data_IF_936681106290
#
_entry.id   IF_936681106290
#
_cell.length_a   1.000
_cell.length_b   1.000
_cell.length_c   1.000
_cell.angle_alpha   90.00
_cell.angle_beta   90.00
_cell.angle_gamma   90.00
#
_symmetry.space_group_name_H-M   'P 1'
#
loop_
_entity.id
_entity.type
_entity.pdbx_description
1 polymer ?
#
# COMPACT_ATOMS: atom_id res chain seq x y z
N UNK A 1 7.46 -19.20 -16.13
CA UNK A 1 6.37 -17.50 -16.36
C UNK A 1 7.52 -16.99 -17.18
N UNK A 2 6.31 -16.87 -18.02
CA UNK A 2 7.27 -15.67 -19.65
C UNK A 2 7.06 -14.20 -18.58
N UNK A 3 8.35 -13.82 -17.94
CA UNK A 3 8.69 -12.49 -18.02
C UNK A 3 7.63 -11.37 -18.29
N UNK A 4 6.49 -10.77 -18.13
CA UNK A 4 6.48 -9.55 -19.17
C UNK A 4 7.30 -8.59 -19.36
N UNK A 5 7.61 -7.62 -20.21
CA UNK A 5 8.14 -6.73 -20.19
C UNK A 5 7.67 -5.49 -19.46
N UNK A 6 8.22 -4.75 -18.55
CA UNK A 6 8.75 -4.05 -17.24
C UNK A 6 7.38 -2.70 -18.58
N UNK A 7 6.11 -2.16 -17.79
CA UNK A 7 5.55 -1.53 -18.34
C UNK A 7 5.87 0.68 -18.06
N UNK A 8 7.04 0.84 -18.77
CA UNK A 8 7.40 1.80 -18.11
C UNK A 8 6.34 3.04 -17.89
N UNK A 9 5.65 2.82 -18.23
CA UNK A 9 4.21 3.50 -18.23
C UNK A 9 3.51 3.77 -16.42
N UNK A 10 3.82 2.49 -15.79
CA UNK A 10 3.50 2.28 -14.48
C UNK A 10 4.08 3.13 -13.65
N UNK A 11 5.47 3.55 -13.54
CA UNK A 11 6.11 4.39 -12.71
C UNK A 11 5.16 5.89 -12.40
N UNK A 12 5.00 6.69 -13.84
CA UNK A 12 4.37 7.84 -13.47
C UNK A 12 2.79 7.62 -12.48
N UNK A 13 2.26 6.63 -13.10
CA UNK A 13 1.07 6.00 -13.06
C UNK A 13 0.94 6.34 -11.16
N UNK A 14 1.75 5.45 -10.90
CA UNK A 14 1.33 5.08 -9.36
C UNK A 14 2.32 6.32 -8.52
N UNK A 15 2.94 7.14 -9.20
CA UNK A 15 2.95 8.39 -8.70
C UNK A 15 2.02 9.53 -8.67
N UNK A 16 1.07 9.42 -9.66
CA UNK A 16 -0.19 10.42 -9.31
C UNK A 16 -0.99 9.23 -8.58
N UNK A 17 -0.85 7.90 -8.18
CA UNK A 17 -2.12 7.35 -7.40
C UNK A 17 -1.29 7.96 -6.01
N UNK A 18 -0.21 7.70 -5.86
CA UNK A 18 0.42 8.28 -4.58
C UNK A 18 -0.01 9.66 -3.77
N UNK A 19 -0.43 10.45 -4.98
CA UNK A 19 -1.02 11.70 -4.63
C UNK A 19 -2.36 11.94 -4.66
N UNK A 20 -3.31 11.67 -4.97
CA UNK A 20 -4.87 10.92 -5.05
C UNK A 20 -4.89 10.04 -3.98
N UNK A 21 -3.74 9.22 -3.21
CA UNK A 21 -3.89 8.74 -2.11
C UNK A 21 -3.92 9.45 -1.17
N UNK A 22 -3.24 10.50 -0.97
CA UNK A 22 -3.18 11.99 0.26
C UNK A 22 -4.26 12.60 0.06
N UNK A 23 -4.72 12.77 -0.80
CA UNK A 23 -6.09 13.84 -1.18
C UNK A 23 -7.65 13.03 -0.36
N UNK A 24 -7.55 11.70 -1.31
CA UNK A 24 -8.50 10.70 -1.11
C UNK A 24 -8.48 10.55 0.68
N UNK A 25 -7.24 10.58 1.70
CA UNK A 25 -7.34 9.78 2.86
C UNK A 25 -7.90 11.24 3.45
N UNK A 26 -7.14 12.66 3.21
CA UNK A 26 -7.65 13.42 3.79
C UNK A 26 -9.09 13.99 3.41
N UNK A 27 -9.35 14.13 2.17
CA UNK A 27 -11.24 14.02 2.27
C UNK A 27 -11.86 13.48 2.66
N UNK A 28 -11.44 11.70 3.01
CA UNK A 28 -12.25 10.87 3.88
C UNK A 28 -12.21 11.00 5.12
N UNK A 29 -11.09 11.77 5.70
CA UNK A 29 -11.11 12.23 7.44
C UNK A 29 -11.68 13.08 7.64
N UNK A 30 -11.54 14.12 6.47
CA UNK A 30 -12.73 15.56 6.93
C UNK A 30 -13.99 14.98 7.09
N UNK A 31 -14.81 14.11 6.26
CA UNK A 31 -16.10 13.47 6.31
C UNK A 31 -16.35 13.09 7.99
N UNK A 32 -15.45 12.72 8.90
CA UNK A 32 -15.93 12.27 10.28
C UNK A 32 -15.43 13.20 11.10
N UNK A 33 -15.18 14.63 10.44
CA UNK A 33 -14.12 15.32 11.17
C UNK A 33 -13.21 14.85 12.13
N UNK A 34 -12.40 14.26 11.80
CA UNK A 34 -10.85 13.66 12.01
C UNK A 34 -10.91 12.37 13.24
N UNK A 35 -12.37 12.70 13.47
CA UNK A 35 -13.03 11.18 14.43
C UNK A 35 -12.01 10.13 13.99
N UNK A 36 -11.92 9.87 13.00
CA UNK A 36 -11.80 8.52 12.56
C UNK A 36 -10.92 8.81 11.15
N UNK A 37 -9.20 8.04 10.81
CA UNK A 37 -8.36 8.19 10.06
C UNK A 37 -8.53 7.07 9.05
N UNK A 38 -8.89 7.40 7.80
CA UNK A 38 -9.52 6.40 6.77
C UNK A 38 -8.24 6.49 6.02
N UNK A 39 -7.02 5.98 6.15
CA UNK A 39 -5.76 5.80 5.27
C UNK A 39 -6.27 5.27 4.14
N UNK A 40 -5.61 5.80 2.61
CA UNK A 40 -5.72 5.20 1.62
C UNK A 40 -4.84 4.37 0.99
N UNK A 41 -4.45 2.75 1.05
CA UNK A 41 -3.27 2.23 0.19
C UNK A 41 -3.65 2.08 -0.81
N UNK A 42 -3.70 2.67 -2.41
CA UNK A 42 -4.35 2.37 -3.25
C UNK A 42 -2.30 1.98 -4.13
N UNK A 43 -1.51 2.78 -3.81
CA UNK A 43 -0.06 1.74 -4.39
C UNK A 43 0.12 0.34 -3.78
N UNK A 44 0.00 0.50 -2.90
CA UNK A 44 -0.05 -0.84 -1.89
C UNK A 44 -1.07 -2.08 -3.02
N UNK A 45 -2.28 -1.59 -3.03
CA UNK A 45 -3.24 -2.66 -4.20
C UNK A 45 -2.44 -2.79 -5.26
N UNK A 46 -2.07 -1.82 -6.25
CA UNK A 46 -1.49 -1.77 -7.37
C UNK A 46 -0.32 -2.60 -7.14
N UNK A 47 0.84 -2.65 -6.27
CA UNK A 47 1.45 -3.25 -6.51
C UNK A 47 1.05 -5.10 -6.23
N UNK A 48 0.23 -5.43 -5.31
CA UNK A 48 -0.43 -6.38 -5.05
C UNK A 48 -0.74 -7.14 -6.93
N UNK A 49 -1.32 -6.55 -7.88
CA UNK A 49 -1.69 -6.85 -8.63
C UNK A 49 -0.48 -6.85 -9.59
N UNK A 50 0.49 -6.07 -9.65
CA UNK A 50 1.78 -5.89 -10.32
C UNK A 50 2.75 -7.18 -9.99
N UNK A 51 2.60 -7.14 -8.69
CA UNK A 51 3.43 -8.85 -8.01
C UNK A 51 2.79 -9.72 -9.23
N UNK A 52 1.84 -9.74 -9.34
CA UNK A 52 1.21 -11.35 -9.92
C UNK A 52 1.34 -11.49 -11.40
N UNK A 53 1.87 -10.13 -12.31
CA UNK A 53 2.61 -10.53 -13.32
C UNK A 53 3.74 -9.92 -13.87
N UNK A 54 4.48 -8.82 -12.76
CA UNK A 54 5.41 -8.01 -13.15
C UNK A 54 6.61 -9.06 -12.87
N UNK A 55 7.76 -8.57 -13.34
CA UNK A 55 8.93 -9.48 -12.96
C UNK A 55 9.17 -8.80 -11.78
N UNK A 56 9.97 -9.61 -11.09
CA UNK A 56 10.27 -8.61 -9.03
C UNK A 56 11.40 -7.92 -8.98
N UNK A 57 12.72 -7.64 -9.86
CA UNK A 57 13.90 -6.63 -9.71
C UNK A 57 12.79 -5.42 -9.71
N UNK A 58 12.40 -5.24 -11.40
CA UNK A 58 12.05 -3.96 -11.30
C UNK A 58 11.18 -3.13 -10.57
N UNK A 59 9.96 -4.30 -10.23
CA UNK A 59 9.14 -3.49 -9.05
C UNK A 59 9.76 -3.64 -8.27
N UNK A 60 9.96 -4.36 -7.40
CA UNK A 60 11.12 -3.93 -5.95
C UNK A 60 11.75 -2.52 -6.25
N UNK A 61 12.34 -2.29 -6.90
CA UNK A 61 13.26 -1.11 -7.61
C UNK A 61 11.92 -0.12 -7.44
N UNK A 62 11.45 -0.26 -8.35
CA UNK A 62 9.85 1.07 -8.38
C UNK A 62 9.25 1.21 -7.00
N UNK A 63 8.81 0.22 -5.64
CA UNK A 63 8.78 0.75 -4.99
C UNK A 63 9.31 1.03 -3.56
N UNK A 64 11.02 1.03 -4.32
CA UNK A 64 11.73 1.74 -3.37
C UNK A 64 12.01 3.09 -3.67
N UNK A 65 11.87 3.25 -5.17
CA UNK A 65 11.94 5.11 -5.65
C UNK A 65 10.84 5.80 -5.01
N UNK A 66 9.08 4.83 -5.03
CA UNK A 66 8.19 5.62 -4.88
C UNK A 66 8.15 5.57 -3.31
N UNK A 67 8.43 5.29 -2.37
CA UNK A 67 8.99 4.87 -1.06
C UNK A 67 9.91 6.36 -0.79
N UNK A 68 10.88 6.58 -1.68
CA UNK A 68 11.61 7.86 -1.68
C UNK A 68 10.94 9.20 -1.54
N UNK A 69 10.11 8.90 -2.68
CA UNK A 69 8.73 10.13 -2.58
C UNK A 69 8.03 10.09 -2.20
N UNK A 70 7.58 9.23 -1.24
CA UNK A 70 6.63 8.89 0.17
C UNK A 70 7.16 9.88 1.42
N UNK A 71 8.38 9.43 1.34
CA UNK A 71 9.32 10.13 2.72
C UNK A 71 9.76 11.25 2.36
N UNK A 72 9.93 12.33 1.42
CA UNK A 72 10.23 13.24 1.10
C UNK A 72 9.15 14.51 0.91
N UNK A 73 7.94 13.72 0.53
CA UNK A 73 6.78 14.19 0.85
C UNK A 73 5.90 14.35 1.82
N UNK A 74 6.19 13.31 2.37
CA UNK A 74 5.06 13.05 3.71
C UNK A 74 5.46 13.38 4.97
N UNK A 75 6.40 12.55 5.33
CA UNK A 75 7.29 12.89 6.69
C UNK A 75 9.04 13.48 6.42
N UNK A 76 9.80 14.58 5.57
CA UNK A 76 10.80 14.97 5.21
C UNK A 76 11.45 13.93 6.15
N UNK A 77 11.42 12.42 6.38
CA UNK A 77 12.22 12.05 6.97
C UNK A 77 13.03 10.91 6.03
N UNK A 78 13.67 10.35 5.29
CA UNK A 78 13.83 9.56 4.35
C UNK A 78 14.07 8.18 5.46
N UNK A 79 13.28 7.10 4.26
CA UNK A 79 13.46 5.50 5.17
C UNK A 79 12.49 4.88 5.94
N UNK A 80 11.41 5.75 6.47
CA UNK A 80 10.10 5.11 7.19
C UNK A 80 9.45 4.19 5.65
N UNK A 81 8.51 5.02 5.25
CA UNK A 81 7.77 4.52 3.93
C UNK A 81 8.61 3.80 3.17
N UNK A 82 9.75 4.67 2.30
CA UNK A 82 10.72 3.94 1.63
C UNK A 82 10.91 2.19 2.15
N UNK A 83 11.35 1.84 3.20
CA UNK A 83 11.74 0.40 4.00
C UNK A 83 10.28 -0.02 3.77
N UNK A 84 9.51 0.24 4.77
CA UNK A 84 7.83 -0.43 4.54
C UNK A 84 7.66 -1.07 3.19
N UNK A 85 7.15 0.14 2.18
CA UNK A 85 6.73 -0.35 0.84
C UNK A 85 7.58 -1.48 0.55
N UNK A 86 8.95 -1.02 0.34
CA UNK A 86 10.31 -2.15 -0.34
C UNK A 86 9.68 -3.92 0.35
N UNK A 87 9.47 -3.47 1.68
CA UNK A 87 9.22 -4.86 2.54
C UNK A 87 8.35 -5.36 2.03
N UNK A 88 7.12 -4.23 1.94
CA UNK A 88 6.12 -4.88 1.37
C UNK A 88 5.92 -5.70 0.13
N UNK A 89 6.60 -4.96 -1.08
CA UNK A 89 6.61 -5.42 -2.29
C UNK A 89 7.12 -6.76 -2.26
N UNK A 90 8.67 -6.65 -1.56
CA UNK A 90 9.20 -7.96 -1.59
C UNK A 90 8.31 -9.31 -1.04
N UNK A 91 7.70 -8.78 -0.03
CA UNK A 91 6.55 -9.99 0.45
C UNK A 91 6.19 -10.46 -0.06
N UNK A 92 5.37 -9.70 -1.55
CA UNK A 92 4.32 -10.13 -1.96
C UNK A 92 5.02 -11.12 -3.32
N UNK A 93 6.13 -11.20 -3.70
CA UNK A 93 7.16 -12.23 -4.54
C UNK A 93 7.65 -13.19 -3.56
N UNK A 94 7.89 -12.78 -2.37
CA UNK A 94 8.06 -13.90 -0.94
C UNK A 94 6.91 -15.66 -1.07
N UNK A 95 5.90 -14.66 -0.88
CA UNK A 95 4.77 -15.25 -0.62
C UNK A 95 3.57 -15.79 -1.96
N UNK A 96 4.04 -15.23 -3.36
CA UNK A 96 3.59 -15.12 -4.48
C UNK A 96 2.76 -16.72 -4.77
N UNK A 97 3.39 -17.95 -4.67
CA UNK A 97 2.43 -19.24 -4.47
C UNK A 97 1.91 -19.51 -4.00
N UNK A 98 1.40 -18.47 -2.60
CA UNK A 98 0.15 -18.65 -1.38
C UNK A 98 -0.67 -17.13 -1.84
N UNK A 99 -0.46 -16.46 -2.26
CA UNK A 99 -1.28 -14.89 -2.46
C UNK A 99 -2.07 -15.15 -3.85
N UNK A 100 -1.68 -15.79 -4.71
CA UNK A 100 -2.50 -15.75 -6.32
C UNK A 100 -2.75 -16.64 -6.35
N UNK A 101 -3.55 -17.97 -5.29
CA UNK A 101 -3.97 -19.53 -5.97
C UNK A 101 -5.43 -18.88 -6.54
N UNK A 102 -5.81 -17.85 -5.53
CA UNK A 102 -7.40 -17.51 -6.26
C UNK A 102 -7.39 -15.73 -5.79
N UNK A 103 -8.24 -15.47 -6.22
CA UNK A 103 -9.27 -14.24 -5.81
C UNK A 103 -9.34 -13.81 -4.35
N UNK A 104 -9.72 -15.42 -3.67
CA UNK A 104 -10.04 -15.03 -2.19
C UNK A 104 -9.17 -14.94 -1.33
N UNK A 105 -7.77 -15.88 -1.43
CA UNK A 105 -6.21 -15.76 -1.56
C UNK A 105 -5.57 -14.46 -1.44
N UNK A 106 -5.97 -13.47 -2.68
CA UNK A 106 -5.91 -12.14 -3.21
C UNK A 106 -6.31 -11.14 -2.25
N UNK A 107 -7.71 -11.68 -1.99
CA UNK A 107 -8.28 -10.56 -1.02
C UNK A 107 -7.26 -10.85 0.48
N UNK A 108 -7.41 -11.99 0.86
CA UNK A 108 -6.95 -12.46 2.31
C UNK A 108 -5.50 -11.30 2.44
N UNK A 109 -4.73 -11.52 1.07
CA UNK A 109 -3.29 -11.06 1.30
C UNK A 109 -3.37 -9.89 1.39
N UNK A 110 -4.42 -8.77 0.44
CA UNK A 110 -4.74 -7.64 1.26
C UNK A 110 -4.50 -7.16 2.37
N UNK A 111 -5.58 -8.03 3.10
CA UNK A 111 -6.35 -7.53 4.62
C UNK A 111 -4.75 -7.24 5.15
N UNK A 112 -3.97 -8.73 5.01
CA UNK A 112 -2.96 -8.67 5.83
C UNK A 112 -1.96 -7.68 5.51
N UNK A 113 -1.56 -7.26 4.42
CA UNK A 113 -0.88 -6.80 4.05
C UNK A 113 -0.78 -5.12 4.05
N UNK A 114 -2.42 -4.41 4.24
CA UNK A 114 -2.43 -3.32 5.17
C UNK A 114 -2.12 -3.00 5.98
N UNK A 115 -2.56 -4.33 6.83
CA UNK A 115 -2.10 -4.52 8.28
C UNK A 115 -1.49 -4.38 8.70
N UNK A 116 -0.31 -5.26 8.06
CA UNK A 116 1.05 -5.46 8.15
C UNK A 116 2.15 -4.08 7.71
N UNK A 117 1.68 -3.77 6.94
CA UNK A 117 2.32 -2.19 6.44
C UNK A 117 2.46 -1.11 7.73
N UNK A 118 0.69 -0.68 8.12
CA UNK A 118 0.12 -0.02 9.47
C UNK A 118 1.03 -0.18 10.28
N UNK A 119 0.85 -1.17 10.51
CA UNK A 119 1.66 -2.17 12.04
C UNK A 119 3.55 -1.67 12.18
N UNK A 120 3.80 -1.60 10.40
CA UNK A 120 5.28 -1.40 10.55
C UNK A 120 5.63 0.22 10.35
N UNK A 121 4.40 0.71 10.08
CA UNK A 121 5.00 2.49 10.34
C UNK A 121 4.60 2.92 11.56
N UNK A 122 3.52 2.22 12.13
CA UNK A 122 3.53 2.67 13.51
C UNK A 122 4.43 2.41 14.25
N UNK A 123 5.25 1.08 14.38
CA UNK A 123 6.51 0.73 15.35
C UNK A 123 7.51 1.62 14.62
N UNK A 124 7.88 1.83 13.74
CA UNK A 124 8.96 2.73 12.73
C UNK A 124 8.68 3.69 13.35
N UNK A 125 7.41 4.87 13.58
CA UNK A 125 7.14 6.14 13.81
C UNK A 125 7.45 6.12 15.11
N UNK A 126 7.02 5.08 16.47
CA UNK A 126 7.82 5.12 17.34
C UNK A 126 9.31 5.05 18.02
N UNK A 127 9.79 4.03 17.15
CA UNK A 127 11.10 4.15 17.54
C UNK A 127 11.90 5.30 16.83
N UNK A 128 11.40 6.04 16.21
CA UNK A 128 12.24 7.80 15.62
C UNK A 128 11.37 8.55 16.39
N UNK A 129 10.64 8.06 17.36
CA UNK A 129 9.53 9.29 18.08
C UNK A 129 9.27 10.56 17.75
N UNK A 130 8.29 9.97 16.56
CA UNK A 130 7.59 10.71 15.60
C UNK A 130 6.09 10.85 16.07
N UNK A 131 5.93 9.77 16.97
CA UNK A 131 4.41 9.54 17.39
C UNK A 131 4.48 8.64 18.53
N UNK A 132 3.09 9.49 19.40
CA UNK A 132 3.04 8.72 20.67
C UNK A 132 1.46 8.66 20.35
N UNK A 133 1.05 7.33 19.97
CA UNK A 133 0.12 6.70 20.01
C UNK A 133 -0.36 5.66 21.16
N UNK A 134 -1.58 5.65 21.57
CA UNK A 134 -2.05 4.53 22.29
C UNK A 134 -2.61 3.20 21.55
N UNK A 135 -2.37 1.86 21.83
CA UNK A 135 -2.62 1.05 20.52
C UNK A 135 -4.13 0.95 20.58
N UNK A 136 -4.97 1.22 21.56
CA UNK A 136 -6.69 1.20 21.34
C UNK A 136 -6.94 2.19 20.28
N UNK A 137 -6.26 3.07 20.37
CA UNK A 137 -6.24 4.32 19.37
C UNK A 137 -6.51 4.01 18.25
N UNK A 138 -4.98 3.52 17.90
CA UNK A 138 -4.57 2.79 16.71
C UNK A 138 -5.23 1.69 16.17
N UNK A 139 -5.81 0.74 16.83
CA UNK A 139 -6.86 -0.05 16.31
C UNK A 139 -8.51 0.06 15.95
N UNK A 140 -8.37 0.61 17.00
CA UNK A 140 -9.93 1.37 16.75
C UNK A 140 -10.32 2.53 16.04
N UNK A 141 -9.60 3.76 15.53
CA UNK A 141 -9.82 5.00 14.95
C UNK A 141 -8.89 5.30 13.81
N UNK A 142 -7.84 4.17 13.58
CA UNK A 142 -7.02 4.79 12.16
C UNK A 142 -7.27 2.78 11.87
N UNK A 143 -6.59 1.80 12.32
CA UNK A 143 -6.82 0.56 11.19
C UNK A 143 -7.89 0.15 11.01
N UNK A 144 -9.21 0.13 12.15
CA UNK A 144 -10.10 -0.27 11.26
C UNK A 144 -10.85 0.16 10.24
N UNK A 145 -10.98 1.69 10.31
CA UNK A 145 -11.74 2.63 9.30
C UNK A 145 -10.92 2.20 8.11
N UNK A 146 -9.47 2.35 8.17
CA UNK A 146 -8.13 2.06 6.95
C UNK A 146 -8.68 0.47 6.33
N UNK A 147 -9.06 0.03 6.72
CA UNK A 147 -9.27 -1.58 6.50
C UNK A 147 -10.28 -1.97 5.74
N UNK A 148 -11.43 -0.99 6.17
CA UNK A 148 -12.66 -0.73 5.61
C UNK A 148 -12.62 -0.08 4.35
N UNK A 149 -11.94 1.03 3.81
CA UNK A 149 -11.82 1.95 3.07
C UNK A 149 -10.73 0.90 2.10
N UNK A 150 -10.04 0.23 2.32
CA UNK A 150 -8.91 -0.56 1.49
C UNK A 150 -9.42 -1.99 0.90
N UNK A 151 -10.70 -2.52 1.66
CA UNK A 151 -11.82 -3.37 1.20
C UNK A 151 -12.26 -3.47 0.04
N UNK A 152 -12.99 -1.85 0.14
CA UNK A 152 -14.07 -0.90 -0.88
C UNK A 152 -12.92 -0.85 -2.10
N UNK A 153 -11.93 -0.28 -1.71
CA UNK A 153 -11.42 0.27 -2.94
C UNK A 153 -10.53 -1.02 -3.73
N UNK A 154 -10.38 -1.91 -3.24
CA UNK A 154 -10.07 -3.42 -3.67
C UNK A 154 -10.73 -3.86 -4.78
N UNK A 155 -11.85 -4.37 -3.99
CA UNK A 155 -13.11 -4.67 -4.81
C UNK A 155 -13.44 -3.18 -6.04
N UNK A 156 -13.76 -2.46 -5.82
CA UNK A 156 -13.63 -1.25 -7.12
C UNK A 156 -12.92 -1.67 -8.30
N UNK A 157 -11.05 -1.57 -7.59
CA UNK A 157 -10.26 -1.40 -8.85
C UNK A 157 -9.90 -2.92 -9.27
N UNK A 158 -10.75 -4.01 -8.75
CA UNK A 158 -10.41 -5.14 -9.24
C UNK A 158 -10.33 -5.53 -10.75
N UNK A 159 -11.97 -4.79 -11.45
CA UNK A 159 -11.66 -4.83 -13.12
C UNK A 159 -10.96 -4.36 -13.56
N UNK A 160 -10.90 -3.02 -13.54
CA UNK A 160 -9.81 -2.21 -14.03
C UNK A 160 -8.01 -2.78 -13.93
N UNK A 161 -7.67 -3.09 -12.57
CA UNK A 161 -6.03 -3.66 -12.33
C UNK A 161 -6.58 -5.25 -13.41
N UNK A 162 -7.63 -6.32 -13.11
CA UNK A 162 -7.41 -7.41 -14.00
C UNK A 162 -7.03 -7.27 -15.24
N UNK A 163 -8.16 -5.93 -15.92
CA UNK A 163 -7.78 -5.87 -17.30
C UNK A 163 -6.45 -5.56 -17.85
N UNK A 164 -5.53 -4.50 -16.92
CA UNK A 164 -4.12 -4.35 -17.08
C UNK A 164 -3.37 -5.05 -16.63
N UNK A 165 -3.34 -6.02 -16.13
CA UNK A 165 -2.07 -6.96 -15.55
C UNK A 165 -2.64 -8.42 -16.32
N UNK A 166 -3.75 -8.78 -17.11
CA UNK A 166 -4.02 -9.98 -17.47
C UNK A 166 -3.37 -10.17 -19.21
#
# INVERSE_FOLDING_TARGET
>A
MKEREFPLYLAPVLFLLMLVDTHLTAFLSNLSNFHYIWNVHLVLIVFLWAAYSLPKMPTIALSFVLGLFYDCYYLGIIGIYTVCLTVMVWLLYVFHGVIYQNLYTMFFALVIFVTGYEVILLVTQILFKLSATTSVFFISRYLAPTLLVNIILFAITLIPLKRLFK
#
